data_IF_281391251375
#
_entry.id   IF_281391251375
#
_cell.length_a   1.000
_cell.length_b   1.000
_cell.length_c   1.000
_cell.angle_alpha   90.00
_cell.angle_beta   90.00
_cell.angle_gamma   90.00
#
_symmetry.space_group_name_H-M   'P 1'
#
loop_
_entity.id
_entity.type
_entity.pdbx_description
1 polymer ?
#
# COMPACT_ATOMS: atom_id res chain seq x y z
N UNK A 1 26.10 -19.50 3.63
CA UNK A 1 25.60 -19.61 2.53
C UNK A 1 24.85 -19.21 1.93
N UNK A 2 24.65 -19.04 0.24
CA UNK A 2 23.94 -18.22 -0.25
C UNK A 2 22.31 -18.30 -0.04
N UNK A 3 21.41 -17.48 0.32
CA UNK A 3 20.18 -17.46 0.27
C UNK A 3 19.41 -18.37 -0.54
N UNK A 4 19.98 -18.12 -1.91
CA UNK A 4 19.36 -18.78 -2.82
C UNK A 4 19.39 -20.79 -2.97
N UNK A 5 20.91 -20.81 -2.38
CA UNK A 5 21.60 -22.31 -1.99
C UNK A 5 20.63 -22.68 -0.85
N UNK A 6 20.19 -22.13 -0.08
CA UNK A 6 19.30 -22.23 1.40
C UNK A 6 17.68 -22.50 1.15
N UNK A 7 17.55 -21.46 0.03
CA UNK A 7 15.86 -21.81 -0.02
C UNK A 7 15.58 -22.94 -1.50
N UNK A 8 16.84 -23.84 -1.81
CA UNK A 8 16.49 -25.01 -3.01
C UNK A 8 16.69 -26.49 -2.37
N UNK A 9 17.96 -26.35 -0.87
CA UNK A 9 18.41 -27.12 -0.29
C UNK A 9 17.21 -27.26 1.12
N UNK A 10 17.20 -26.52 1.85
CA UNK A 10 16.61 -26.38 3.00
C UNK A 10 15.51 -25.47 3.09
N UNK A 11 13.86 -25.39 2.57
CA UNK A 11 13.55 -24.46 2.17
C UNK A 11 12.63 -23.96 3.67
N UNK A 12 12.77 -24.94 4.38
CA UNK A 12 12.46 -25.04 6.30
C UNK A 12 12.87 -24.19 7.02
N UNK A 13 14.62 -24.01 6.45
CA UNK A 13 15.32 -23.10 7.38
C UNK A 13 15.06 -21.50 6.70
N UNK A 14 15.34 -21.38 5.22
CA UNK A 14 14.72 -20.68 4.82
C UNK A 14 13.45 -19.73 5.02
N UNK A 15 12.19 -20.76 5.70
CA UNK A 15 11.03 -20.25 6.12
C UNK A 15 10.90 -19.57 7.52
N UNK A 16 11.98 -20.20 8.28
CA UNK A 16 11.84 -20.03 9.15
C UNK A 16 12.97 -18.19 9.54
N UNK A 17 13.85 -18.41 9.10
CA UNK A 17 14.16 -17.08 8.52
C UNK A 17 13.71 -16.05 8.79
N UNK A 18 12.64 -16.09 7.29
CA UNK A 18 11.75 -15.11 6.73
C UNK A 18 10.80 -14.87 7.40
N UNK A 19 10.55 -16.00 8.69
CA UNK A 19 9.19 -15.75 9.84
C UNK A 19 10.10 -14.64 10.75
N UNK A 20 11.16 -15.00 10.69
CA UNK A 20 11.87 -14.22 11.92
C UNK A 20 11.51 -12.29 11.84
N UNK A 21 12.06 -12.40 10.11
CA UNK A 21 12.14 -10.81 9.55
C UNK A 21 11.15 -10.01 9.58
N UNK A 22 9.87 -10.75 9.50
CA UNK A 22 8.23 -10.55 9.33
C UNK A 22 7.67 -9.62 9.97
N UNK A 23 7.97 -9.41 11.52
CA UNK A 23 7.60 -8.33 12.46
C UNK A 23 8.26 -7.16 12.16
N UNK A 24 9.28 -6.97 12.08
CA UNK A 24 9.91 -5.76 11.37
C UNK A 24 9.45 -5.07 10.24
N UNK A 25 8.92 -6.30 9.14
CA UNK A 25 8.98 -5.40 7.72
C UNK A 25 7.73 -4.84 7.82
N UNK A 26 6.76 -5.99 8.14
CA UNK A 26 5.54 -5.68 8.18
C UNK A 26 4.89 -3.94 9.44
N UNK A 27 6.12 -3.96 10.62
CA UNK A 27 5.67 -2.57 11.42
C UNK A 27 6.53 -1.10 10.75
N UNK A 28 7.65 -1.90 9.28
CA UNK A 28 8.06 -0.75 8.95
C UNK A 28 7.49 0.05 7.94
N UNK A 29 6.56 -1.32 6.90
CA UNK A 29 5.96 -1.51 5.89
C UNK A 29 4.13 -0.13 6.39
N UNK A 30 4.04 -0.82 7.57
CA UNK A 30 2.42 -0.33 7.97
C UNK A 30 2.92 1.17 8.17
N UNK A 31 4.29 1.44 9.00
CA UNK A 31 4.13 3.13 9.46
C UNK A 31 4.74 3.66 8.16
N UNK A 32 5.09 3.75 6.92
CA UNK A 32 5.82 4.21 6.26
C UNK A 32 4.29 4.59 5.27
N UNK A 33 3.76 3.47 5.02
CA UNK A 33 2.17 3.64 4.02
C UNK A 33 1.18 3.95 4.88
N UNK A 34 0.77 4.24 5.61
CA UNK A 34 0.45 4.98 6.78
C UNK A 34 0.75 6.48 6.66
N UNK A 35 1.78 6.83 7.00
CA UNK A 35 2.37 8.34 6.79
C UNK A 35 1.93 8.50 5.48
N UNK A 36 2.15 7.90 3.92
CA UNK A 36 1.21 8.13 3.04
C UNK A 36 0.09 8.10 2.60
N UNK A 37 -0.47 7.56 3.33
CA UNK A 37 -2.24 7.66 3.37
C UNK A 37 -2.75 8.93 4.20
N UNK A 38 -2.02 8.92 5.84
CA UNK A 38 -2.59 9.76 6.34
C UNK A 38 -2.45 11.51 5.77
N UNK A 39 -1.37 11.69 4.96
CA UNK A 39 -1.18 12.59 4.33
C UNK A 39 -2.01 12.93 3.52
N UNK A 40 -2.07 11.82 2.32
CA UNK A 40 -3.51 11.84 1.40
C UNK A 40 -4.94 12.38 1.82
N UNK A 41 -4.74 11.80 3.57
CA UNK A 41 -6.23 11.91 4.25
C UNK A 41 -6.41 12.64 4.56
N UNK A 42 -5.39 13.78 5.11
CA UNK A 42 -5.55 14.94 6.10
C UNK A 42 -4.98 16.36 4.97
N UNK A 43 -3.81 15.81 4.17
CA UNK A 43 -3.76 17.30 2.72
C UNK A 43 -4.77 17.34 2.04
N UNK A 44 -5.66 18.93 2.48
CA UNK A 44 -6.92 19.31 2.53
C UNK A 44 -6.49 20.13 1.33
N UNK A 45 -5.07 20.97 0.85
CA UNK A 45 -4.53 21.92 0.49
C UNK A 45 -5.50 21.96 -1.19
N UNK A 46 -6.20 21.14 -1.85
CA UNK A 46 -6.98 21.20 -2.92
C UNK A 46 -8.24 21.07 -2.84
N UNK A 47 -9.04 22.20 -2.39
CA UNK A 47 -10.33 22.56 -2.49
C UNK A 47 -11.61 21.38 -2.71
N UNK A 48 -12.74 22.17 -2.46
CA UNK A 48 -14.05 21.17 -1.79
C UNK A 48 -14.35 20.02 -3.29
N UNK A 49 -13.44 19.15 -2.80
CA UNK A 49 -14.15 17.59 -4.04
C UNK A 49 -15.13 18.11 -4.27
N UNK A 50 -15.88 18.09 -5.26
CA UNK A 50 -17.41 18.36 -5.78
C UNK A 50 -18.34 16.82 -5.46
N UNK A 51 -17.10 15.47 -5.39
CA UNK A 51 -17.86 14.24 -4.46
C UNK A 51 -17.03 13.95 -3.31
N UNK A 52 -16.62 14.00 -2.43
CA UNK A 52 -16.14 13.13 -1.25
C UNK A 52 -16.84 11.34 -1.25
N UNK A 53 -15.81 10.52 -1.55
CA UNK A 53 -15.99 9.36 -1.34
C UNK A 53 -16.87 8.86 -0.64
N UNK A 54 -16.46 9.41 0.64
CA UNK A 54 -16.79 9.06 1.73
C UNK A 54 -17.45 10.24 2.71
N UNK A 55 -17.95 11.27 2.02
CA UNK A 55 -18.61 11.83 2.44
C UNK A 55 -18.45 13.62 3.26
N UNK A 56 -18.83 12.60 5.02
CA UNK A 56 -19.13 12.85 6.33
C UNK A 56 -17.71 13.14 7.04
N UNK A 57 -17.16 11.82 6.73
CA UNK A 57 -16.09 11.38 7.33
C UNK A 57 -15.05 11.96 6.78
N UNK A 58 -14.54 12.48 5.77
CA UNK A 58 -13.51 13.21 4.60
C UNK A 58 -13.45 14.57 5.39
N UNK A 59 -15.22 15.28 5.13
CA UNK A 59 -15.38 16.62 5.26
C UNK A 59 -15.07 17.13 6.76
N UNK A 60 -14.75 16.02 7.75
CA UNK A 60 -14.35 16.15 9.63
C UNK A 60 -13.02 15.91 9.70
N UNK A 61 -12.61 15.00 9.05
CA UNK A 61 -11.00 15.09 8.85
C UNK A 61 -10.90 16.21 8.22
N UNK A 62 -11.65 16.83 7.39
CA UNK A 62 -10.49 17.97 6.61
C UNK A 62 -10.48 19.51 7.40
N UNK A 63 -11.38 19.70 8.67
CA UNK A 63 -11.31 20.74 9.48
C UNK A 63 -10.16 21.12 10.38
N UNK A 64 -8.84 20.53 9.97
CA UNK A 64 -7.36 20.40 10.92
C UNK A 64 -6.89 21.46 10.17
N UNK A 65 -6.56 22.46 11.26
CA UNK A 65 -5.43 23.72 11.01
C UNK A 65 -4.24 22.81 10.32
N UNK A 66 -3.85 22.04 11.37
CA UNK A 66 -2.21 21.36 10.56
C UNK A 66 -2.26 19.71 10.11
N UNK A 67 -2.62 20.01 9.28
CA UNK A 67 -3.22 18.39 8.38
C UNK A 67 -1.54 17.47 8.79
N UNK A 68 -0.38 18.05 8.77
CA UNK A 68 0.74 17.46 8.58
C UNK A 68 1.16 16.84 9.90
N UNK A 69 0.84 17.62 10.92
CA UNK A 69 1.38 17.19 11.93
C UNK A 69 0.13 16.21 12.88
N UNK A 70 -1.32 15.79 12.11
CA UNK A 70 -1.99 14.99 12.38
C UNK A 70 -1.57 13.71 11.67
N UNK A 71 -1.02 14.12 10.66
CA UNK A 71 -0.29 12.79 9.80
C UNK A 71 0.51 11.92 10.48
N UNK A 72 1.57 12.92 10.67
CA UNK A 72 2.87 12.47 11.69
C UNK A 72 2.66 12.21 13.40
N UNK A 73 1.47 12.62 13.71
CA UNK A 73 0.93 12.44 15.25
C UNK A 73 0.32 10.79 14.92
N UNK A 74 -0.03 10.82 14.23
CA UNK A 74 -1.32 9.32 13.95
C UNK A 74 -0.38 8.24 13.43
N UNK A 75 0.82 8.37 12.33
CA UNK A 75 1.70 7.60 12.19
C UNK A 75 3.22 7.20 13.83
N UNK A 76 3.02 8.04 14.22
CA UNK A 76 3.97 7.82 15.58
C UNK A 76 3.08 7.38 16.70
N UNK A 77 1.69 7.74 16.63
CA UNK A 77 0.54 7.09 17.41
C UNK A 77 0.01 6.06 17.93
N UNK A 78 0.14 5.37 16.14
CA UNK A 78 -0.05 4.39 15.62
C UNK A 78 1.03 3.13 16.00
N UNK A 79 2.51 3.73 15.44
CA UNK A 79 3.55 2.82 15.47
C UNK A 79 4.00 2.49 17.28
N UNK A 80 3.57 3.54 18.12
CA UNK A 80 4.52 3.39 19.70
C UNK A 80 2.91 2.24 20.18
N UNK A 81 1.81 2.70 19.98
CA UNK A 81 0.60 1.77 20.25
C UNK A 81 0.71 0.18 19.46
N UNK A 82 0.84 0.01 18.50
CA UNK A 82 1.51 -1.19 17.72
C UNK A 82 2.96 -1.75 18.50
N UNK A 83 3.60 -1.19 18.72
CA UNK A 83 5.18 -1.73 19.73
C UNK A 83 5.16 -2.46 21.04
N UNK A 84 3.78 -1.24 21.58
CA UNK A 84 2.86 -1.75 23.23
C UNK A 84 2.25 -3.05 23.15
N UNK A 85 1.53 -3.26 21.94
CA UNK A 85 0.56 -4.53 21.51
C UNK A 85 1.50 -5.64 21.21
N UNK A 86 2.77 -5.04 20.43
CA UNK A 86 3.75 -6.46 20.04
C UNK A 86 4.21 -7.36 21.41
N UNK A 87 4.23 -8.77 20.73
CA UNK A 87 4.59 -9.55 21.75
C UNK A 87 6.02 -9.71 22.17
N UNK A 88 6.53 -9.61 23.87
CA UNK A 88 7.58 -9.11 24.05
C UNK A 88 8.93 -9.53 23.25
N UNK A 89 9.10 -10.57 22.64
CA UNK A 89 10.36 -10.89 21.69
C UNK A 89 10.63 -9.82 20.49
N UNK A 90 9.35 -9.43 20.05
CA UNK A 90 9.22 -8.54 18.59
C UNK A 90 9.16 -6.93 19.31
N UNK A 91 9.06 -6.81 20.05
CA UNK A 91 8.98 -5.21 20.55
C UNK A 91 10.39 -4.42 19.76
N UNK A 92 11.47 -4.81 20.31
CA UNK A 92 12.08 -3.95 19.91
C UNK A 92 12.55 -3.76 18.60
N UNK A 93 12.50 -4.90 17.72
CA UNK A 93 12.43 -5.34 16.46
C UNK A 93 10.98 -4.55 15.72
N UNK A 94 10.23 -4.17 15.95
CA UNK A 94 9.06 -3.90 16.17
C UNK A 94 9.13 -2.14 15.93
N UNK A 95 9.40 -1.65 17.32
CA UNK A 95 9.60 -0.53 17.78
C UNK A 95 10.43 0.27 16.40
N UNK A 96 11.69 -0.16 16.23
CA UNK A 96 13.08 0.16 15.63
C UNK A 96 12.54 0.44 14.40
N UNK A 97 11.85 -0.64 13.53
CA UNK A 97 11.03 -1.12 12.44
C UNK A 97 10.34 0.02 12.25
N UNK A 98 9.37 0.33 13.30
CA UNK A 98 8.51 1.59 12.82
C UNK A 98 8.86 3.23 12.83
N UNK A 99 9.96 3.29 13.11
CA UNK A 99 10.75 4.72 13.74
C UNK A 99 11.50 4.12 11.87
N UNK A 100 12.35 3.76 11.68
CA UNK A 100 12.51 3.82 10.46
C UNK A 100 11.58 4.19 9.15
N UNK A 101 10.71 3.43 9.45
CA UNK A 101 9.40 3.31 8.43
C UNK A 101 9.11 4.85 8.12
N UNK A 102 8.43 5.43 9.36
CA UNK A 102 8.33 6.82 9.65
C UNK A 102 9.22 7.71 8.79
N UNK A 103 11.07 7.22 9.66
CA UNK A 103 11.80 8.41 8.91
C UNK A 103 12.35 8.48 7.66
N UNK A 104 12.39 6.88 6.92
CA UNK A 104 12.45 6.33 5.66
C UNK A 104 11.17 7.75 4.94
N UNK A 105 9.44 7.84 4.87
CA UNK A 105 9.08 8.63 4.75
C UNK A 105 9.46 10.12 5.04
N UNK A 106 9.84 10.43 5.58
CA UNK A 106 10.38 12.29 6.32
C UNK A 106 11.60 12.77 5.37
N UNK A 107 12.96 11.20 5.50
CA UNK A 107 13.81 11.89 4.54
C UNK A 107 13.52 12.20 3.19
N UNK A 108 12.67 10.84 2.54
CA UNK A 108 12.04 10.95 0.67
C UNK A 108 11.17 12.39 0.83
N UNK A 109 10.39 12.96 1.79
CA UNK A 109 10.04 14.24 1.49
C UNK A 109 10.77 15.20 2.03
N UNK A 110 11.61 15.21 2.98
CA UNK A 110 12.39 16.02 2.99
C UNK A 110 13.47 16.32 1.75
N UNK A 111 13.90 15.13 1.07
CA UNK A 111 14.47 15.55 -0.33
C UNK A 111 13.56 16.04 -1.06
N UNK A 112 12.10 16.00 -1.38
CA UNK A 112 11.27 16.09 -1.98
C UNK A 112 11.12 18.04 -1.74
N UNK A 113 10.79 18.09 -0.73
CA UNK A 113 10.69 19.96 -0.03
C UNK A 113 12.13 20.83 -0.67
N UNK A 114 13.14 20.17 0.10
CA UNK A 114 14.60 20.74 -0.55
C UNK A 114 14.52 21.14 -1.90
N UNK A 115 14.46 19.89 -2.74
CA UNK A 115 14.74 20.00 -4.43
C UNK A 115 13.93 20.86 -4.44
N UNK A 116 12.41 21.51 -4.49
CA UNK A 116 11.75 22.45 -4.81
C UNK A 116 12.43 23.83 -4.68
N UNK A 117 13.54 23.67 -3.92
CA UNK A 117 14.16 25.18 -3.12
C UNK A 117 15.49 25.37 -4.78
N UNK A 118 15.46 24.64 -5.16
CA UNK A 118 16.80 24.87 -6.04
C UNK A 118 16.54 25.11 -7.66
N UNK A 119 17.80 25.47 -8.33
CA UNK A 119 17.62 25.87 -9.69
C UNK A 119 16.46 24.78 -10.73
N UNK A 120 16.14 25.19 -11.68
CA UNK A 120 14.78 24.88 -12.67
C UNK A 120 15.11 23.11 -13.10
N UNK A 121 16.46 23.23 -13.09
CA UNK A 121 16.76 21.86 -14.37
C UNK A 121 16.91 20.65 -12.98
N UNK A 122 17.33 21.30 -12.06
CA UNK A 122 17.81 20.33 -10.72
C UNK A 122 16.35 19.72 -10.04
N UNK A 123 15.30 20.99 -9.73
CA UNK A 123 14.22 20.72 -9.61
C UNK A 123 13.43 19.93 -9.95
N UNK A 124 12.78 19.58 -11.30
CA UNK A 124 12.63 18.48 -12.00
C UNK A 124 12.73 17.09 -11.66
N UNK A 125 13.94 17.02 -12.06
CA UNK A 125 14.54 15.24 -11.77
C UNK A 125 14.54 14.76 -10.43
N UNK A 126 14.71 15.72 -9.34
CA UNK A 126 15.03 15.18 -7.94
C UNK A 126 13.70 15.24 -6.79
N UNK A 127 12.87 16.54 -7.68
CA UNK A 127 11.35 15.88 -7.00
C UNK A 127 11.03 14.79 -8.09
N UNK A 128 11.06 14.68 -9.10
CA UNK A 128 10.32 13.41 -9.81
C UNK A 128 11.06 12.08 -9.82
N UNK A 129 12.22 12.17 -9.29
CA UNK A 129 12.87 11.13 -8.54
C UNK A 129 12.32 10.69 -7.12
N UNK A 130 12.40 11.90 -6.45
CA UNK A 130 11.47 11.32 -4.86
C UNK A 130 10.17 11.35 -4.66
N UNK A 131 9.33 11.37 -5.90
CA UNK A 131 7.96 11.13 -6.27
C UNK A 131 7.80 9.28 -6.58
N UNK A 132 8.76 8.83 -7.43
CA UNK A 132 9.19 7.42 -8.28
C UNK A 132 9.18 6.70 -7.39
N UNK A 133 10.70 7.43 -5.98
CA UNK A 133 10.72 6.69 -5.33
C UNK A 133 10.10 6.09 -4.19
N UNK A 134 8.78 7.22 -3.57
CA UNK A 134 7.79 6.78 -2.47
C UNK A 134 6.97 6.09 -3.16
N UNK A 135 6.46 6.08 -4.26
CA UNK A 135 5.86 5.62 -5.04
C UNK A 135 5.99 4.02 -5.67
N UNK A 136 7.09 3.91 -5.80
CA UNK A 136 7.90 2.73 -6.02
C UNK A 136 8.26 1.69 -4.68
N UNK A 137 8.38 2.18 -3.95
CA UNK A 137 8.79 1.84 -2.26
C UNK A 137 7.25 1.38 -1.58
N UNK A 138 6.11 1.85 -1.83
CA UNK A 138 5.16 1.54 -1.83
C UNK A 138 4.79 0.51 -2.10
N UNK A 139 4.69 0.21 -3.60
CA UNK A 139 4.17 -0.83 -4.23
C UNK A 139 4.75 -2.00 -4.15
N UNK A 140 6.74 -2.04 -3.96
CA UNK A 140 7.61 -2.88 -3.61
C UNK A 140 7.09 -3.41 -2.19
N UNK A 141 6.61 -2.82 -0.84
CA UNK A 141 6.18 -2.81 0.09
C UNK A 141 4.55 -3.56 0.11
N UNK A 142 3.90 -3.23 -0.53
CA UNK A 142 2.58 -3.32 -1.03
C UNK A 142 2.98 -5.38 -1.75
N UNK A 143 3.65 -5.72 -2.10
CA UNK A 143 3.81 -6.99 -2.99
C UNK A 143 4.86 -8.00 -1.96
N UNK A 144 5.62 -7.50 -0.94
CA UNK A 144 6.59 -8.24 -0.55
C UNK A 144 5.86 -8.69 0.92
N UNK A 145 4.69 -7.75 1.48
CA UNK A 145 4.13 -8.15 2.82
C UNK A 145 2.48 -8.97 1.97
N UNK A 146 2.09 -8.79 0.83
CA UNK A 146 1.19 -9.41 0.19
C UNK A 146 1.67 -10.91 -0.23
N UNK A 147 2.78 -10.99 -0.59
CA UNK A 147 3.49 -12.37 -0.87
C UNK A 147 4.28 -13.23 0.23
N UNK A 148 4.74 -12.08 1.02
CA UNK A 148 5.23 -13.15 2.59
C UNK A 148 3.43 -13.37 3.49
N UNK A 149 2.63 -13.05 3.53
CA UNK A 149 1.04 -13.08 4.03
C UNK A 149 0.70 -14.58 3.30
N UNK A 150 0.86 -14.14 1.84
CA UNK A 150 0.33 -15.90 1.07
C UNK A 150 1.38 -17.05 1.42
N UNK A 151 2.56 -17.19 1.09
CA UNK A 151 3.22 -18.48 0.71
C UNK A 151 3.28 -19.01 2.36
N UNK A 152 2.96 -18.18 3.60
CA UNK A 152 3.66 -18.91 4.60
C UNK A 152 2.11 -19.23 5.65
N UNK A 153 1.32 -18.85 5.16
CA UNK A 153 -0.41 -19.02 5.92
C UNK A 153 -1.03 -20.36 5.56
N UNK A 154 -0.55 -20.68 4.54
CA UNK A 154 -1.12 -22.02 3.85
C UNK A 154 -0.89 -23.52 3.99
N UNK A 155 0.56 -24.01 4.18
CA UNK A 155 1.21 -25.57 4.64
C UNK A 155 2.13 -25.55 5.39
N UNK A 156 1.39 -26.63 6.01
CA UNK A 156 2.51 -27.49 7.17
C UNK A 156 3.24 -28.24 6.46
N UNK A 157 3.91 -28.45 5.53
CA UNK A 157 4.68 -29.56 4.98
C UNK A 157 5.60 -28.91 3.67
N UNK A 158 6.83 -29.22 4.04
CA UNK A 158 7.89 -28.31 2.94
C UNK A 158 7.76 -28.32 1.68
N UNK A 159 7.04 -29.28 1.19
CA UNK A 159 7.22 -29.86 -0.15
C UNK A 159 6.25 -28.59 -0.60
N UNK A 160 5.09 -28.48 -0.13
CA UNK A 160 4.24 -27.79 -0.33
C UNK A 160 4.46 -25.95 -0.80
N UNK A 161 5.77 -25.96 0.05
CA UNK A 161 6.12 -24.18 -0.31
C UNK A 161 6.55 -23.66 -2.04
N UNK A 162 7.03 -24.71 -2.47
CA UNK A 162 7.57 -24.92 -3.95
C UNK A 162 6.06 -24.88 -4.91
N UNK A 163 5.18 -26.07 -4.54
CA UNK A 163 4.36 -25.98 -5.29
C UNK A 163 3.14 -24.37 -5.11
N UNK A 164 3.19 -24.06 -4.11
CA UNK A 164 2.59 -22.74 -3.73
C UNK A 164 3.21 -21.11 -4.07
N UNK A 165 4.69 -21.30 -4.35
CA UNK A 165 5.37 -20.27 -5.16
C UNK A 165 4.90 -20.65 -6.55
N UNK A 166 5.35 -21.91 -7.04
CA UNK A 166 4.53 -21.96 -8.30
C UNK A 166 3.58 -21.58 -8.86
N UNK A 167 2.39 -21.59 -8.30
CA UNK A 167 0.55 -21.31 -8.34
C UNK A 167 0.66 -19.62 -8.36
N UNK A 168 1.50 -19.11 -7.01
CA UNK A 168 1.46 -17.85 -7.22
C UNK A 168 2.29 -16.86 -8.04
N UNK A 169 3.32 -17.76 -8.81
CA UNK A 169 4.46 -17.38 -9.50
C UNK A 169 3.21 -17.13 -11.58
N UNK A 170 2.75 -17.98 -11.18
CA UNK A 170 1.60 -18.02 -12.59
C UNK A 170 0.58 -17.63 -12.43
N UNK A 171 0.04 -17.32 -11.36
CA UNK A 171 -1.29 -16.70 -11.21
C UNK A 171 -0.87 -15.11 -11.13
N UNK A 172 0.50 -14.51 -10.53
CA UNK A 172 0.84 -13.38 -10.94
C UNK A 172 1.17 -12.89 -12.43
N UNK A 173 1.77 -14.01 -12.71
CA UNK A 173 1.80 -13.98 -14.69
C UNK A 173 0.79 -13.64 -15.06
N UNK A 174 -0.15 -14.70 -14.74
CA UNK A 174 -1.94 -14.14 -15.87
C UNK A 174 -2.31 -13.09 -15.35
N UNK A 175 -2.01 -12.54 -14.41
CA UNK A 175 -2.53 -11.40 -13.64
C UNK A 175 -1.41 -9.82 -14.70
N UNK A 176 -0.68 -9.75 -14.38
CA UNK A 176 0.54 -9.15 -15.18
C UNK A 176 0.57 -8.85 -16.41
N UNK A 177 -0.42 -10.05 -17.32
CA UNK A 177 -0.35 -9.97 -18.90
C UNK A 177 -1.74 -9.66 -18.87
N UNK A 178 -2.49 -9.78 -18.37
CA UNK A 178 -4.37 -8.87 -18.27
C UNK A 178 -3.50 -7.96 -18.07
N UNK A 179 -3.22 -7.52 -16.70
CA UNK A 179 -3.19 -6.21 -16.33
C UNK A 179 -2.83 -5.27 -17.58
N UNK A 180 -1.60 -5.64 -18.16
CA UNK A 180 -0.63 -4.85 -19.18
C UNK A 180 -1.68 -4.39 -20.52
N UNK A 181 -2.37 -5.88 -20.87
CA UNK A 181 -3.65 -5.76 -21.87
C UNK A 181 -4.79 -4.48 -21.35
N UNK A 182 -4.55 -4.74 -20.23
CA UNK A 182 -5.93 -3.81 -19.75
C UNK A 182 -5.50 -2.40 -19.61
N UNK A 183 -4.69 -1.83 -19.13
CA UNK A 183 -3.73 -0.72 -19.32
C UNK A 183 -3.55 -0.25 -20.41
N UNK A 184 -3.00 -0.96 -21.64
CA UNK A 184 -3.08 -0.25 -23.10
C UNK A 184 -4.44 0.13 -23.82
N UNK A 185 -4.91 -0.91 -23.22
CA UNK A 185 -6.64 -0.71 -24.15
C UNK A 185 -7.21 1.02 -23.23
N UNK A 186 -7.30 0.66 -21.77
CA UNK A 186 -7.62 2.02 -21.30
C UNK A 186 -6.90 3.25 -21.45
N UNK A 187 -5.46 3.05 -21.94
CA UNK A 187 -4.54 4.16 -22.33
C UNK A 187 -5.47 4.87 -23.84
N UNK A 188 -5.57 4.30 -24.77
CA UNK A 188 -5.91 4.33 -26.36
C UNK A 188 -7.26 5.24 -26.38
N UNK A 189 -8.11 4.47 -25.26
CA UNK A 189 -9.15 5.46 -25.39
C UNK A 189 -9.01 6.74 -24.68
N UNK A 190 -7.86 7.07 -23.89
CA UNK A 190 -8.27 8.36 -22.81
C UNK A 190 -9.50 7.92 -21.21
N UNK A 191 -9.55 6.62 -21.30
CA UNK A 191 -10.32 6.05 -20.33
C UNK A 191 -9.74 6.41 -18.65
N UNK A 192 -8.65 6.19 -18.59
CA UNK A 192 -8.17 7.01 -16.75
C UNK A 192 -8.42 7.68 -16.68
N UNK A 193 -8.51 9.26 -17.57
CA UNK A 193 -9.42 10.31 -17.24
C UNK A 193 -10.59 10.72 -16.78
N UNK A 194 -11.53 9.02 -17.27
CA UNK A 194 -12.80 9.02 -16.49
C UNK A 194 -13.06 8.49 -15.16
N UNK A 195 -12.18 7.85 -15.37
CA UNK A 195 -12.71 7.21 -13.70
C UNK A 195 -11.94 7.95 -11.88
N UNK A 196 -12.85 8.87 -12.22
CA UNK A 196 -12.65 10.26 -11.05
C UNK A 196 -12.39 9.53 -9.35
N UNK A 197 -13.04 8.29 -9.06
CA UNK A 197 -12.65 7.86 -7.24
C UNK A 197 -11.75 7.14 -7.60
N UNK A 198 -11.01 6.41 -8.89
CA UNK A 198 -9.76 5.49 -8.54
C UNK A 198 -8.91 5.84 -8.14
N UNK A 199 -8.52 6.89 -8.28
CA UNK A 199 -7.57 8.13 -6.86
C UNK A 199 -7.86 7.59 -5.57
N UNK A 200 -8.49 7.99 -5.58
CA UNK A 200 -9.90 7.94 -3.60
C UNK A 200 -9.07 6.51 -3.37
N UNK A 201 -9.85 5.67 -4.40
CA UNK A 201 -9.80 4.03 -3.72
C UNK A 201 -8.08 3.69 -3.58
N UNK A 202 -7.89 3.84 -4.52
CA UNK A 202 -5.94 3.37 -4.12
C UNK A 202 -5.59 4.13 -3.00
N UNK A 203 -5.52 5.45 -2.66
CA UNK A 203 -5.19 5.68 -1.46
C UNK A 203 -5.97 5.10 -0.18
N UNK A 204 -7.28 4.99 -0.35
CA UNK A 204 -8.42 4.14 0.50
C UNK A 204 -7.75 2.60 1.18
N UNK A 205 -7.22 1.89 -0.08
CA UNK A 205 -6.68 0.75 0.00
C UNK A 205 -5.20 0.65 0.55
N UNK A 206 -4.54 1.42 0.66
CA UNK A 206 -3.53 2.12 1.32
C UNK A 206 -3.41 2.11 2.33
N UNK A 207 -4.33 2.86 3.09
CA UNK A 207 -4.91 2.78 4.28
C UNK A 207 -5.03 1.92 5.19
N UNK A 208 -6.26 0.90 4.91
CA UNK A 208 -6.48 -0.14 5.05
C UNK A 208 -5.42 -1.34 4.93
N UNK A 209 -4.36 -1.45 4.08
CA UNK A 209 -3.42 -2.21 4.13
C UNK A 209 -2.19 -1.68 5.53
N UNK A 210 -2.29 -0.81 5.51
CA UNK A 210 -1.20 0.06 6.50
C UNK A 210 -2.06 -0.48 8.29
N UNK A 211 -3.41 -0.54 8.43
CA UNK A 211 -4.19 -1.00 9.24
C UNK A 211 -3.63 -2.55 9.55
N UNK A 212 -4.36 -3.45 8.46
CA UNK A 212 -3.92 -4.78 8.27
C UNK A 212 -2.81 -5.42 8.84
N UNK A 213 -1.68 -4.65 8.23
CA UNK A 213 -0.31 -4.88 8.75
C UNK A 213 -0.18 -4.45 10.36
N UNK A 214 -0.77 -3.59 10.45
CA UNK A 214 -0.16 -3.40 12.47
C UNK A 214 -0.83 -4.06 12.74
N UNK A 215 -2.36 -4.95 12.58
CA UNK A 215 -2.67 -5.59 13.03
C UNK A 215 -2.49 -7.07 12.87
N UNK A 216 -1.81 -7.57 12.20
CA UNK A 216 -1.07 -8.63 11.59
C UNK A 216 -0.18 -9.26 12.67
N UNK A 217 0.43 -8.03 13.52
CA UNK A 217 1.92 -7.87 14.42
C UNK A 217 1.28 -8.32 15.82
N UNK A 218 -0.37 -8.40 15.93
CA UNK A 218 -0.92 -9.01 16.94
C UNK A 218 -1.92 -10.56 16.73
N UNK A 219 -2.58 -10.86 15.82
CA UNK A 219 -3.33 -11.45 15.15
C UNK A 219 -2.90 -11.83 13.63
N UNK A 220 -2.77 -13.23 13.62
CA UNK A 220 -2.52 -13.70 12.13
C UNK A 220 -4.02 -12.98 11.18
N UNK A 221 -3.47 -12.24 10.35
CA UNK A 221 -4.61 -11.96 9.64
C UNK A 221 -4.43 -12.64 8.34
N UNK A 222 -5.60 -13.72 7.54
CA UNK A 222 -5.63 -14.23 6.57
C UNK A 222 -5.44 -13.51 5.39
N UNK A 223 -4.47 -13.80 4.16
CA UNK A 223 -4.31 -12.96 2.89
C UNK A 223 -5.10 -13.13 2.27
N UNK A 224 -6.76 -13.86 2.43
CA UNK A 224 -7.90 -13.50 1.61
C UNK A 224 -8.53 -12.39 2.16
N UNK A 225 -8.11 -12.16 3.70
CA UNK A 225 -9.43 -11.10 3.93
C UNK A 225 -8.31 -9.71 2.96
N UNK A 226 -6.95 -9.54 3.62
CA UNK A 226 -6.03 -8.50 2.86
C UNK A 226 -7.20 -8.60 1.21
N UNK A 227 -7.19 -9.54 0.71
CA UNK A 227 -7.16 -9.52 -0.78
C UNK A 227 -8.66 -8.67 -1.32
N UNK A 228 -9.49 -9.41 -0.26
CA UNK A 228 -11.10 -8.98 -0.23
C UNK A 228 -11.14 -7.54 0.11
N UNK A 229 -10.55 -6.88 0.99
CA UNK A 229 -10.93 -5.57 0.96
C UNK A 229 -9.94 -4.87 0.03
N UNK A 230 -9.19 -5.12 -0.39
CA UNK A 230 -8.43 -4.37 -1.26
C UNK A 230 -9.33 -4.55 -2.78
N UNK A 231 -9.84 -6.09 -3.05
CA UNK A 231 -10.84 -5.97 -4.43
C UNK A 231 -12.24 -5.38 -3.90
N UNK A 232 -12.66 -5.24 -2.79
CA UNK A 232 -13.73 -4.23 -2.53
C UNK A 232 -14.06 -2.80 -2.50
N UNK A 233 -12.99 -2.50 -2.37
CA UNK A 233 -12.45 -0.82 -2.20
C UNK A 233 -12.23 -0.63 -3.71
N UNK A 234 -10.91 -1.09 -4.61
CA UNK A 234 -10.88 -0.86 -5.69
C UNK A 234 -12.09 -1.12 -6.43
N UNK A 235 -12.95 -2.46 -6.46
CA UNK A 235 -14.34 -2.52 -7.58
C UNK A 235 -15.32 -1.51 -6.83
N UNK A 236 -15.28 -0.79 -5.51
CA UNK A 236 -16.40 0.20 -5.35
C UNK A 236 -15.61 1.67 -5.97
N UNK A 237 -14.39 1.82 -5.85
CA UNK A 237 -14.33 3.22 -6.90
C UNK A 237 -14.46 3.08 -8.19
N UNK A 238 -14.63 1.35 -8.62
CA UNK A 238 -14.33 1.34 -9.94
C UNK A 238 -15.98 1.29 -10.62
N UNK A 239 -16.78 1.34 -9.53
CA UNK A 239 -18.64 0.78 -9.89
C UNK A 239 -19.25 2.74 -9.61
N UNK A 240 -18.49 3.35 -8.60
CA UNK A 240 -18.97 4.61 -8.40
C UNK A 240 -18.31 5.54 -9.58
N UNK A 241 -16.73 5.19 -9.99
CA UNK A 241 -16.73 5.84 -11.31
C UNK A 241 -16.66 5.71 -12.45
N UNK A 242 -17.55 4.60 -12.87
CA UNK A 242 -18.57 4.35 -14.22
C UNK A 242 -19.77 5.42 -14.10
N UNK A 243 -19.71 6.29 -15.59
CA UNK A 243 -20.68 7.35 -15.68
C UNK A 243 -21.86 6.17 -15.83
N UNK A 244 -22.90 6.25 -15.38
CA UNK A 244 -24.24 5.49 -15.28
C UNK A 244 -24.71 6.08 -16.59
N UNK A 245 -24.39 4.97 -17.75
CA UNK A 245 -25.41 5.34 -19.44
C UNK A 245 -26.73 4.99 -18.64
N UNK A 246 -28.11 6.49 -18.69
CA UNK A 246 -28.75 6.23 -18.84
C UNK A 246 -29.00 5.42 -20.21
N UNK A 247 -29.82 4.57 -20.73
CA UNK A 247 -30.15 4.27 -22.25
C UNK A 247 -30.32 4.89 -22.65
N UNK A 248 -29.91 5.32 -23.74
CA UNK A 248 -30.44 6.52 -24.86
C UNK A 248 -31.57 5.78 -25.18
N UNK A 249 -32.97 6.46 -24.74
CA UNK A 249 -34.16 5.93 -25.47
C UNK A 249 -33.46 6.78 -27.05
N UNK A 250 -33.72 5.34 -27.83
CA UNK A 250 -34.16 5.64 -29.16
C UNK A 250 -35.28 6.35 -29.76
N UNK A 251 -35.19 8.11 -29.49
CA UNK A 251 -36.08 8.46 -30.05
C UNK A 251 -36.12 8.06 -31.69
N UNK A 252 -36.87 7.28 -32.24
CA UNK A 252 -37.09 7.20 -33.59
C UNK A 252 -37.18 8.38 -33.98
N UNK A 253 -37.27 9.03 -35.40
CA UNK A 253 -37.62 9.74 -36.51
C UNK A 253 -36.75 9.44 -37.65
#
# INVERSE_FOLDING_TARGET
MDAATEALVQPALFAEHLGAARPGLAAFGAAFIWLVFAEYLFNVDRAPRPHPWLGRLEATAARVTRPWVLALGSAVAGAALMTALAPPTDRVTVGVAGIVGVSTCLVVRAVGRLALRGDAAWRLHVYAGTVVFQRGLTVFMLFEILDGVYTLSTTDTGLAYLEQAAVAAVGVGIGAVYLARLTSRIDSTKGLARLRHLKAGAAYVLGVLAVLLWASLVVPIPGAVVGWFGTAIIGAALLTSLPWRRPRRFLAR
#
